data_IF_068884879895
#
_entry.id   IF_068884879895
#
_cell.length_a   1.000
_cell.length_b   1.000
_cell.length_c   1.000
_cell.angle_alpha   90.00
_cell.angle_beta   90.00
_cell.angle_gamma   90.00
#
_symmetry.space_group_name_H-M   'P 1'
#
loop_
_entity.id
_entity.type
_entity.pdbx_description
1 polymer ?
#
# COMPACT_ATOMS: atom_id res chain seq x y z
N UNK A 1 17.76 16.87 -17.30
CA UNK A 1 18.41 16.20 -16.30
C UNK A 1 17.92 14.75 -16.18
N UNK A 2 18.33 13.61 -15.44
CA UNK A 2 17.54 12.37 -14.82
C UNK A 2 16.48 12.93 -13.85
N UNK A 3 15.42 12.52 -14.33
CA UNK A 3 14.63 12.71 -13.27
C UNK A 3 14.15 11.97 -11.77
N UNK A 4 14.50 11.98 -10.71
CA UNK A 4 14.23 10.45 -10.07
C UNK A 4 13.32 10.58 -9.05
N UNK A 5 12.86 9.84 -10.13
CA UNK A 5 10.94 8.80 -10.20
C UNK A 5 10.73 7.88 -9.24
N UNK A 6 11.91 7.37 -8.43
CA UNK A 6 11.78 6.50 -7.89
C UNK A 6 10.64 6.02 -7.03
N UNK A 7 10.33 4.92 -6.01
CA UNK A 7 9.15 4.71 -5.60
C UNK A 7 9.38 5.23 -4.16
N UNK A 8 8.33 6.05 -3.99
CA UNK A 8 7.82 7.26 -3.03
C UNK A 8 6.48 7.33 -2.57
N UNK A 9 6.02 6.10 -2.88
CA UNK A 9 4.56 5.92 -2.72
C UNK A 9 4.07 5.76 -1.15
N UNK A 10 5.43 5.58 -0.26
CA UNK A 10 5.54 5.73 1.46
C UNK A 10 6.28 6.14 2.20
N UNK A 11 7.44 6.77 1.31
CA UNK A 11 8.55 7.33 1.35
C UNK A 11 8.88 8.66 1.67
N UNK A 12 7.58 9.02 2.81
CA UNK A 12 7.62 10.84 2.85
C UNK A 12 8.35 11.87 1.82
N UNK A 13 7.44 12.20 1.67
CA UNK A 13 7.39 13.47 0.75
C UNK A 13 8.78 14.23 0.35
N UNK A 14 9.28 14.47 1.72
CA UNK A 14 10.99 15.39 1.84
C UNK A 14 11.70 14.35 1.61
N UNK A 15 11.89 12.79 2.54
CA UNK A 15 12.84 12.14 2.42
C UNK A 15 13.07 11.16 1.53
N UNK A 16 11.56 11.20 1.04
CA UNK A 16 11.76 10.07 -0.45
C UNK A 16 12.42 8.72 -0.33
N UNK A 17 12.34 7.95 0.73
CA UNK A 17 13.15 7.06 1.23
C UNK A 17 12.62 5.88 0.75
N UNK A 18 12.84 5.23 -0.53
CA UNK A 18 12.18 3.87 -1.23
C UNK A 18 12.45 2.88 -0.22
N UNK A 19 13.30 2.73 0.90
CA UNK A 19 13.58 1.27 1.63
C UNK A 19 11.99 1.39 2.44
N UNK A 20 11.21 2.60 2.58
CA UNK A 20 9.89 2.79 3.60
C UNK A 20 8.34 2.28 2.58
N UNK A 21 8.86 1.54 1.07
CA UNK A 21 7.73 1.84 0.19
C UNK A 21 7.63 -0.31 0.66
N UNK A 22 6.49 -1.02 1.07
CA UNK A 22 6.50 -1.79 1.67
C UNK A 22 6.18 -2.79 0.29
N UNK A 23 6.89 -2.83 -0.94
CA UNK A 23 6.61 -3.18 -2.60
C UNK A 23 7.45 -2.88 -3.43
N UNK A 24 7.89 -4.11 -4.12
CA UNK A 24 9.13 -3.65 -5.24
C UNK A 24 8.52 -2.77 -6.08
N UNK A 25 9.83 -2.29 -6.41
CA UNK A 25 9.34 -0.61 -7.34
C UNK A 25 8.43 -0.56 -8.57
N UNK A 26 8.47 -2.03 -9.05
CA UNK A 26 7.79 -2.62 -10.10
C UNK A 26 6.31 -3.08 -9.85
N UNK A 27 5.84 -3.72 -9.06
CA UNK A 27 4.74 -3.58 -8.46
C UNK A 27 3.18 -2.82 -8.83
N UNK A 28 3.72 -1.55 -9.06
CA UNK A 28 1.90 -0.86 -9.25
C UNK A 28 1.48 -0.50 -8.05
N UNK A 29 2.05 -0.32 -7.39
CA UNK A 29 1.70 -0.25 -5.54
C UNK A 29 0.44 1.41 -5.44
N UNK A 30 -0.44 1.60 -5.44
CA UNK A 30 -1.42 2.24 -5.58
C UNK A 30 -2.30 2.38 -6.67
N UNK A 31 -2.12 1.07 -7.37
CA UNK A 31 -2.87 0.98 -8.80
C UNK A 31 -4.25 1.16 -8.51
N UNK A 32 -4.82 0.54 -7.29
CA UNK A 32 -6.27 0.64 -6.68
C UNK A 32 -6.16 1.23 -5.40
N UNK A 33 -6.63 1.92 -4.98
CA UNK A 33 -6.77 2.32 -3.67
C UNK A 33 -8.26 3.00 -3.13
N UNK A 34 -8.10 2.38 -1.50
CA UNK A 34 -9.77 2.29 -0.78
C UNK A 34 -9.27 2.81 0.83
N UNK A 35 -10.24 3.15 1.26
CA UNK A 35 -9.95 3.13 2.89
C UNK A 35 -10.67 3.35 3.28
N UNK A 36 -10.67 2.94 4.93
CA UNK A 36 -11.51 2.82 5.94
C UNK A 36 -11.46 3.14 7.26
N UNK A 37 -12.21 3.19 8.39
CA UNK A 37 -11.79 3.17 10.00
C UNK A 37 -11.90 2.27 10.51
N UNK A 38 -11.58 1.31 11.54
CA UNK A 38 -11.52 0.70 12.51
C UNK A 38 -11.79 -1.11 11.50
N UNK A 39 -10.61 -1.34 10.20
CA UNK A 39 -10.57 -2.10 9.45
C UNK A 39 -9.37 -3.13 10.26
N UNK A 40 -8.65 -2.75 10.83
CA UNK A 40 -8.04 -3.74 11.91
C UNK A 40 -7.69 -3.10 13.34
N UNK A 41 -8.16 -1.98 13.42
CA UNK A 41 -8.05 -1.21 14.72
C UNK A 41 -9.23 -0.53 14.97
N UNK A 42 -9.91 -0.59 16.17
CA UNK A 42 -10.73 0.26 16.06
C UNK A 42 -10.33 1.75 16.44
N UNK A 43 -11.26 2.66 15.26
CA UNK A 43 -11.03 4.32 15.24
C UNK A 43 -9.74 4.62 14.55
N UNK A 44 -8.69 3.60 14.18
CA UNK A 44 -7.73 4.03 13.47
C UNK A 44 -8.15 3.84 12.05
N UNK A 45 -7.25 4.51 11.40
CA UNK A 45 -8.07 4.72 9.85
C UNK A 45 -7.04 4.01 9.49
N UNK A 46 -7.09 3.12 8.00
CA UNK A 46 -6.31 2.24 7.53
C UNK A 46 -6.60 2.60 5.83
N UNK A 47 -5.19 2.62 5.14
CA UNK A 47 -5.52 2.64 3.78
C UNK A 47 -4.94 1.77 2.98
N UNK A 48 -5.88 1.23 2.10
CA UNK A 48 -5.63 -0.19 1.21
C UNK A 48 -5.00 -0.07 -0.07
N UNK A 49 -4.23 -0.12 -0.43
CA UNK A 49 -3.55 -0.34 -1.69
C UNK A 49 -2.92 -1.69 -2.41
N UNK A 50 -3.54 -1.61 -3.89
CA UNK A 50 -3.44 -2.99 -4.88
C UNK A 50 -1.99 -2.22 -4.78
N UNK A 51 -1.20 -3.66 -5.18
CA UNK A 51 0.32 -3.49 -5.91
C UNK A 51 -0.02 -5.13 -6.91
N UNK A 52 -0.91 -5.04 -8.25
CA UNK A 52 -1.27 -5.74 -8.81
C UNK A 52 -0.15 -6.74 -9.41
N UNK A 53 1.16 -6.63 -9.66
CA UNK A 53 2.17 -6.97 -10.15
C UNK A 53 3.43 -6.99 -8.91
N UNK A 54 3.26 -7.14 -7.52
CA UNK A 54 4.07 -7.51 -6.54
C UNK A 54 4.07 -8.85 -6.72
N UNK A 55 5.81 -9.27 -6.90
CA UNK A 55 5.52 -10.60 -6.66
C UNK A 55 5.33 -11.50 -8.04
N UNK A 56 5.17 -11.16 -8.65
CA UNK A 56 4.62 -11.78 -10.43
C UNK A 56 2.72 -11.98 -9.46
N UNK A 57 2.13 -12.15 -8.85
CA UNK A 57 0.89 -12.81 -8.49
C UNK A 57 0.16 -11.33 -7.98
N UNK A 58 0.55 -10.59 -7.48
CA UNK A 58 -0.29 -9.28 -7.52
C UNK A 58 -0.11 -9.21 -5.67
N UNK A 59 -0.67 -7.99 -4.69
CA UNK A 59 -0.41 -7.91 -3.75
C UNK A 59 -1.68 -6.95 -2.88
N UNK A 60 -2.40 -6.61 -1.78
CA UNK A 60 -3.04 -6.23 -0.80
C UNK A 60 -2.22 -5.47 0.00
N UNK A 61 -2.01 -4.23 0.45
CA UNK A 61 -1.17 -3.58 1.39
C UNK A 61 -1.79 -2.90 2.02
N UNK A 62 -2.20 -3.05 3.51
CA UNK A 62 -2.61 -2.09 4.37
C UNK A 62 -2.34 -1.52 5.35
N UNK A 63 -2.15 -0.18 5.05
CA UNK A 63 -1.19 1.00 5.91
C UNK A 63 -2.04 1.85 6.93
N UNK A 64 -1.09 2.64 7.99
CA UNK A 64 -1.46 2.84 8.99
C UNK A 64 -0.86 3.84 9.00
N UNK A 65 -1.21 5.89 9.84
CA UNK A 65 -0.06 6.35 10.05
C UNK A 65 0.82 5.86 11.04
N UNK A 66 2.67 6.51 10.40
CA UNK A 66 3.60 6.03 10.98
C UNK A 66 3.56 6.32 12.40
N UNK A 67 2.29 7.23 13.34
CA UNK A 67 2.30 7.87 14.64
C UNK A 67 1.76 9.37 14.10
N UNK A 68 1.44 9.76 15.40
CA UNK A 68 0.27 11.45 15.47
C UNK A 68 1.30 12.60 14.79
N UNK A 69 2.44 12.75 14.69
CA UNK A 69 3.30 13.47 14.00
C UNK A 69 4.33 13.18 12.60
N UNK A 70 3.63 12.14 12.85
CA UNK A 70 4.58 11.79 11.07
C UNK A 70 3.52 11.84 9.78
N UNK A 71 4.57 11.85 8.58
CA UNK A 71 3.60 11.98 7.94
C UNK A 71 3.67 11.21 6.63
N UNK A 72 3.99 10.11 7.31
CA UNK A 72 4.34 8.85 6.42
C UNK A 72 3.18 7.66 6.60
N UNK A 73 2.70 6.42 5.81
CA UNK A 73 2.48 5.71 5.84
C UNK A 73 3.47 4.47 6.42
N UNK A 74 2.84 3.81 7.33
CA UNK A 74 3.71 2.48 7.80
C UNK A 74 2.77 1.07 7.46
N UNK A 75 3.45 0.02 6.53
CA UNK A 75 2.64 -1.10 6.49
C UNK A 75 2.02 -2.19 7.87
N UNK A 76 0.99 -2.31 8.19
CA UNK A 76 0.24 -3.15 8.57
C UNK A 76 0.20 -4.26 8.82
N UNK A 77 -0.48 -4.50 7.40
CA UNK A 77 -0.67 -6.10 6.39
C UNK A 77 -0.50 -6.11 4.84
N UNK A 78 0.13 -7.32 4.42
CA UNK A 78 0.06 -7.34 3.47
C UNK A 78 -0.55 -9.04 2.88
N UNK A 79 -1.25 -9.09 1.81
CA UNK A 79 -1.89 -9.72 1.54
C UNK A 79 -1.63 -10.01 0.24
N UNK A 80 -0.97 -11.48 0.08
CA UNK A 80 -0.08 -12.02 -0.82
C UNK A 80 -0.81 -12.56 -1.92
N UNK A 81 -0.97 -12.52 -3.00
CA UNK A 81 -2.08 -13.41 -4.32
C UNK A 81 -1.01 -14.71 -4.37
N UNK A 82 -2.25 -15.82 -4.35
CA UNK A 82 -1.60 -16.97 -4.39
C UNK A 82 -1.34 -17.58 -5.93
N UNK A 83 -2.12 -16.71 -7.00
CA UNK A 83 -1.88 -17.18 -8.35
C UNK A 83 -0.99 -16.77 -9.04
N UNK A 84 -0.11 -17.01 -9.64
CA UNK A 84 0.94 -16.35 -11.22
C UNK A 84 0.31 -15.85 -11.54
N UNK A 85 0.47 -14.78 -12.17
CA UNK A 85 -0.44 -13.39 -12.98
C UNK A 85 -1.64 -13.26 -12.88
N UNK A 86 -2.36 -13.23 -11.32
CA UNK A 86 -3.98 -13.05 -11.25
C UNK A 86 -4.12 -11.77 -11.25
N UNK A 87 -2.72 -11.00 -10.82
CA UNK A 87 -3.27 -9.27 -11.00
C UNK A 87 -3.92 -9.33 -9.78
N UNK A 88 -3.54 -10.12 -8.41
CA UNK A 88 -4.21 -9.45 -6.92
C UNK A 88 -4.08 -8.17 -6.31
N UNK A 89 -4.77 -7.73 -5.75
CA UNK A 89 -5.21 -6.17 -5.61
C UNK A 89 -5.27 -5.07 -7.07
N UNK A 90 -5.73 -5.45 -8.00
CA UNK A 90 -6.07 -5.07 -9.61
C UNK A 90 -6.99 -4.35 -9.06
N UNK A 91 -7.85 -4.13 -8.51
CA UNK A 91 -9.29 -3.16 -8.08
C UNK A 91 -9.29 -4.02 -5.78
N UNK A 92 -9.61 -2.89 -5.46
CA UNK A 92 -10.03 -3.07 -3.81
C UNK A 92 -11.43 -2.12 -3.94
N UNK A 93 -11.73 -2.93 -2.68
CA UNK A 93 -13.33 -1.96 -2.07
C UNK A 93 -13.14 -2.72 -0.77
N UNK A 94 -13.59 -1.69 0.03
CA UNK A 94 -13.65 -1.69 1.64
C UNK A 94 -15.28 -1.56 1.86
N UNK A 95 -15.46 -2.59 3.07
CA UNK A 95 -17.16 -2.51 3.16
C UNK A 95 -17.06 -3.19 4.41
N UNK A 96 -18.13 -2.66 5.14
CA UNK A 96 -18.32 -2.82 6.50
C UNK A 96 -19.58 -4.32 6.55
N UNK A 97 -19.76 -4.98 6.93
CA UNK A 97 -20.53 -5.93 6.50
C UNK A 97 -21.53 -6.80 8.06
N UNK A 98 -20.84 -5.83 9.21
CA UNK A 98 -22.03 -6.08 10.20
C UNK A 98 -22.37 -5.10 10.94
#
# INVERSE_FOLDING_TARGET
GIFDDGPFEAGDEVDKNSNLVPAPASSYMGFSLDSGKSLTKKGQLTVVAGAPRANYSGAVILLKKGGDTSRILVEEYILEGQGLASSFGYDVAVLDFN
#
